data_IF_145826002964
#
_entry.id   IF_145826002964
#
_cell.length_a   1.000
_cell.length_b   1.000
_cell.length_c   1.000
_cell.angle_alpha   90.00
_cell.angle_beta   90.00
_cell.angle_gamma   90.00
#
_symmetry.space_group_name_H-M   'P 1'
#
loop_
_entity.id
_entity.type
_entity.pdbx_description
1 polymer ?
#
# COMPACT_ATOMS: atom_id res chain seq x y z
N UNK A 1 27.31 21.84 69.82
CA UNK A 1 26.12 21.22 70.16
C UNK A 1 25.17 21.82 69.09
N UNK A 2 24.32 20.96 68.78
CA UNK A 2 23.53 20.79 67.81
C UNK A 2 23.66 20.98 66.18
N UNK A 3 23.19 19.03 65.95
CA UNK A 3 23.05 18.89 64.53
C UNK A 3 21.50 19.40 64.22
N UNK A 4 21.21 19.82 63.08
CA UNK A 4 19.86 19.76 62.24
C UNK A 4 20.43 19.19 60.87
N UNK A 5 20.14 17.99 60.53
CA UNK A 5 19.64 17.37 59.46
C UNK A 5 18.53 17.54 58.71
N UNK A 6 18.92 18.30 57.08
CA UNK A 6 17.98 18.30 55.96
C UNK A 6 17.59 17.42 55.10
N UNK A 7 16.67 16.35 54.87
CA UNK A 7 16.10 15.39 54.48
C UNK A 7 16.20 14.83 52.76
N UNK A 8 16.67 14.10 52.78
CA UNK A 8 16.62 13.35 51.86
C UNK A 8 15.50 13.43 50.43
N UNK A 9 15.67 14.47 49.85
CA UNK A 9 14.92 14.18 48.30
C UNK A 9 15.14 12.95 47.27
N UNK A 10 15.00 11.87 47.32
CA UNK A 10 15.80 11.08 46.51
C UNK A 10 14.88 11.18 44.76
N UNK A 11 15.48 12.45 44.20
CA UNK A 11 15.07 12.01 42.78
C UNK A 11 15.39 10.87 42.00
N UNK A 12 14.26 10.00 42.14
CA UNK A 12 14.17 8.70 41.44
C UNK A 12 13.92 8.81 39.68
N UNK A 13 15.21 9.52 39.41
CA UNK A 13 15.06 9.31 37.88
C UNK A 13 14.65 7.87 37.12
N UNK A 14 13.31 7.81 37.15
CA UNK A 14 12.90 7.16 35.72
C UNK A 14 13.77 7.17 34.79
N UNK A 15 14.23 6.15 34.62
CA UNK A 15 14.89 6.24 33.31
C UNK A 15 13.73 4.88 32.65
N UNK A 16 12.45 5.49 32.43
CA UNK A 16 11.59 4.88 31.23
C UNK A 16 12.20 5.29 29.68
N UNK A 17 13.04 4.30 29.28
CA UNK A 17 13.71 3.92 28.10
C UNK A 17 12.70 4.38 26.98
N UNK A 18 13.86 4.87 25.85
CA UNK A 18 12.96 4.71 24.38
C UNK A 18 12.54 3.33 24.39
N UNK A 19 11.36 4.28 24.24
CA UNK A 19 10.06 2.91 23.32
C UNK A 19 10.41 3.81 21.90
N UNK A 20 11.59 3.23 21.31
CA UNK A 20 11.83 3.72 19.79
C UNK A 20 10.63 2.99 19.56
N UNK A 21 9.80 3.75 18.92
CA UNK A 21 9.03 3.81 17.65
C UNK A 21 9.30 3.15 16.98
N UNK A 22 9.76 1.70 16.56
CA UNK A 22 9.86 1.00 15.08
C UNK A 22 8.94 1.51 14.19
N UNK A 23 8.89 3.15 13.36
CA UNK A 23 8.33 3.84 12.34
C UNK A 23 8.60 2.22 11.39
N UNK A 24 7.36 1.64 11.35
CA UNK A 24 6.55 0.48 11.31
C UNK A 24 7.10 1.53 9.27
N UNK A 25 8.23 0.50 8.42
CA UNK A 25 8.33 1.59 6.92
C UNK A 25 7.33 1.33 6.13
N UNK A 26 6.19 1.87 6.38
CA UNK A 26 4.75 1.71 5.59
C UNK A 26 4.97 2.87 4.63
N UNK A 27 4.95 2.65 3.49
CA UNK A 27 4.80 3.49 2.32
C UNK A 27 4.07 4.56 2.23
N UNK A 28 4.03 5.54 1.46
CA UNK A 28 3.14 6.54 1.69
C UNK A 28 2.22 5.89 0.24
N UNK A 29 1.10 6.58 -0.06
CA UNK A 29 -0.16 6.01 -0.61
C UNK A 29 -0.88 6.81 -0.77
N UNK A 30 -0.63 7.71 -1.90
CA UNK A 30 -1.38 8.64 -2.42
C UNK A 30 -2.72 8.20 -3.62
N UNK A 31 -3.49 8.93 -3.77
CA UNK A 31 -4.65 8.38 -4.66
C UNK A 31 -4.91 10.09 -5.09
N UNK A 32 -5.43 9.30 -6.68
CA UNK A 32 -6.00 10.52 -7.80
C UNK A 32 -6.85 9.54 -8.43
N UNK A 33 -8.38 10.50 -8.94
CA UNK A 33 -8.99 9.70 -9.99
C UNK A 33 -8.32 10.91 -11.08
N UNK A 34 -8.35 9.64 -12.43
CA UNK A 34 -7.55 9.99 -13.73
C UNK A 34 -8.68 9.02 -14.83
N UNK A 35 -8.16 9.65 -16.01
CA UNK A 35 -8.72 8.75 -16.93
C UNK A 35 -8.00 7.70 -17.48
N UNK A 36 -8.67 6.75 -18.20
CA UNK A 36 -7.90 5.09 -18.27
C UNK A 36 -7.12 5.19 -19.11
N UNK A 37 -7.46 6.00 -20.54
CA UNK A 37 -6.94 6.77 -21.52
C UNK A 37 -5.39 7.05 -21.17
N UNK A 38 -5.06 7.84 -20.38
CA UNK A 38 -3.78 8.41 -19.58
C UNK A 38 -2.81 7.12 -18.89
N UNK A 39 -3.62 6.11 -18.33
CA UNK A 39 -2.61 4.96 -17.92
C UNK A 39 -2.60 4.00 -19.38
N UNK A 40 -3.37 3.65 -20.07
CA UNK A 40 -3.13 2.47 -20.56
C UNK A 40 -1.96 2.73 -21.78
N UNK A 41 -1.32 4.19 -22.50
CA UNK A 41 -0.53 4.21 -23.01
C UNK A 41 0.82 4.17 -22.25
N UNK A 42 1.12 4.64 -20.75
CA UNK A 42 2.31 4.13 -20.19
C UNK A 42 2.59 2.96 -19.24
N UNK A 43 1.69 2.35 -19.40
CA UNK A 43 1.88 1.10 -18.66
C UNK A 43 2.42 -0.24 -19.16
N UNK A 44 3.20 -0.38 -18.23
CA UNK A 44 4.73 -1.43 -18.65
C UNK A 44 3.65 -2.80 -18.27
N UNK A 45 3.25 -3.77 -19.59
CA UNK A 45 2.38 -4.97 -18.92
C UNK A 45 3.71 -6.30 -18.52
N UNK A 46 5.18 -6.16 -18.97
CA UNK A 46 5.60 -6.67 -17.91
C UNK A 46 6.00 -6.83 -16.74
N UNK A 47 5.18 -6.26 -15.72
CA UNK A 47 5.57 -5.81 -14.50
C UNK A 47 3.86 -5.24 -13.97
N UNK A 48 2.63 -5.44 -14.56
CA UNK A 48 1.26 -5.37 -14.38
C UNK A 48 1.03 -6.22 -14.24
N UNK A 49 0.04 -6.30 -13.36
CA UNK A 49 -1.15 -8.06 -12.57
C UNK A 49 -1.85 -7.20 -12.00
N UNK A 50 -2.73 -7.92 -12.61
CA UNK A 50 -4.49 -7.84 -12.03
C UNK A 50 -4.85 -8.70 -11.01
N UNK A 51 -6.11 -8.46 -10.36
CA UNK A 51 -6.18 -9.48 -9.07
C UNK A 51 -7.46 -10.02 -9.70
N UNK A 52 -7.42 -11.89 -9.15
CA UNK A 52 -8.25 -12.81 -9.29
C UNK A 52 -9.38 -12.71 -8.65
N UNK A 53 -8.97 -11.69 -7.30
CA UNK A 53 -10.23 -11.50 -6.20
C UNK A 53 -10.86 -10.08 -6.06
N UNK A 54 -12.33 -10.08 -5.86
CA UNK A 54 -12.46 -8.96 -5.49
C UNK A 54 -12.00 -8.31 -4.37
N UNK A 55 -11.85 -7.22 -4.35
CA UNK A 55 -10.92 -6.15 -3.32
C UNK A 55 -11.86 -4.97 -2.74
N UNK A 56 -12.22 -5.36 -1.38
CA UNK A 56 -12.89 -4.05 -0.97
C UNK A 56 -12.08 -2.63 -0.24
N UNK A 57 -10.81 -2.93 0.01
CA UNK A 57 -9.86 -1.64 0.25
C UNK A 57 -9.09 -1.65 -0.12
N UNK A 58 -8.24 -0.80 -1.34
CA UNK A 58 -6.94 -0.94 -2.48
C UNK A 58 -5.85 -0.69 -1.11
N UNK A 59 -5.99 -0.20 -0.44
CA UNK A 59 -4.69 0.50 0.66
C UNK A 59 -4.49 -0.29 1.47
N UNK A 60 -5.16 -1.29 1.70
CA UNK A 60 -4.83 -2.64 2.41
C UNK A 60 -4.45 -3.75 1.84
N UNK A 61 -4.67 -4.02 0.43
CA UNK A 61 -3.96 -4.57 -0.23
C UNK A 61 -2.45 -4.21 -1.10
N UNK A 62 -2.51 -2.86 -1.10
CA UNK A 62 -1.25 -2.36 -1.12
C UNK A 62 0.02 -2.72 0.19
N UNK A 63 -0.15 -2.13 1.48
CA UNK A 63 0.08 -2.32 2.19
C UNK A 63 0.48 -4.29 2.69
N UNK A 64 0.03 -4.87 2.08
CA UNK A 64 0.02 -6.34 2.32
C UNK A 64 0.80 -7.28 1.32
N UNK A 65 0.68 -6.57 -0.03
CA UNK A 65 1.74 -6.70 -0.83
C UNK A 65 3.14 -6.05 -0.64
N UNK A 66 3.28 -4.23 -0.26
CA UNK A 66 4.59 -4.15 0.29
C UNK A 66 5.21 -5.32 1.65
N UNK A 67 4.12 -4.99 2.85
CA UNK A 67 4.90 -6.21 3.61
C UNK A 67 5.49 -7.57 3.29
N UNK A 68 4.85 -8.37 1.59
CA UNK A 68 5.11 -8.93 1.28
C UNK A 68 6.15 -9.72 0.43
N UNK A 69 7.15 -7.57 0.69
CA UNK A 69 8.41 -7.62 -0.66
C UNK A 69 7.93 -7.42 -1.93
N UNK A 70 7.28 -7.02 -2.44
CA UNK A 70 6.29 -6.60 -3.60
C UNK A 70 6.37 -5.28 -3.64
N UNK A 71 7.11 -4.34 -4.04
CA UNK A 71 7.50 -2.99 -4.37
C UNK A 71 6.37 -2.39 -5.13
N UNK A 72 5.17 -2.47 -4.99
CA UNK A 72 4.31 -1.65 -6.13
C UNK A 72 5.01 -0.58 -6.33
N UNK A 73 4.44 0.02 -7.07
CA UNK A 73 4.77 1.58 -7.68
C UNK A 73 3.43 2.32 -7.90
N UNK A 74 2.69 1.51 -8.66
CA UNK A 74 1.12 1.98 -9.12
C UNK A 74 0.07 0.89 -9.02
N UNK A 75 -0.51 1.65 -8.48
CA UNK A 75 -2.31 0.58 -8.59
C UNK A 75 -3.11 1.26 -9.14
N UNK A 76 -4.46 0.22 -9.55
CA UNK A 76 -5.48 1.00 -10.29
C UNK A 76 -6.71 0.47 -9.60
N UNK A 77 -7.71 0.93 -9.68
CA UNK A 77 -9.45 0.57 -9.06
C UNK A 77 -10.19 1.24 -10.17
N UNK A 78 -11.21 0.32 -11.44
CA UNK A 78 -11.80 0.68 -12.12
C UNK A 78 -12.95 1.32 -10.90
N UNK A 79 -13.36 2.89 -11.54
CA UNK A 79 -14.55 3.60 -11.13
C UNK A 79 -15.64 3.23 -11.64
N UNK A 80 -16.00 2.71 -12.94
CA UNK A 80 -17.13 2.49 -13.21
C UNK A 80 -17.29 1.07 -13.66
N UNK A 81 -18.90 0.85 -13.97
CA UNK A 81 -19.27 -0.44 -13.89
C UNK A 81 -19.22 -1.10 -15.75
N UNK A 82 -18.82 -0.38 -16.44
CA UNK A 82 -18.56 -0.58 -17.49
C UNK A 82 -17.54 -2.03 -17.43
N UNK A 83 -17.29 -2.18 -16.94
CA UNK A 83 -16.24 -3.53 -16.59
C UNK A 83 -17.52 -4.79 -15.60
N UNK A 84 -18.58 -4.17 -15.59
CA UNK A 84 -19.86 -5.45 -14.55
C UNK A 84 -19.00 -6.48 -14.75
N UNK A 85 -18.69 -6.94 -13.45
CA UNK A 85 -18.26 -8.03 -12.53
C UNK A 85 -18.72 -8.39 -11.54
N UNK A 86 -19.33 -9.75 -11.37
CA UNK A 86 -20.36 -10.27 -10.71
C UNK A 86 -19.10 -10.28 -9.48
N UNK A 87 -18.34 -10.72 -9.15
CA UNK A 87 -17.32 -10.47 -8.15
C UNK A 87 -16.83 -9.70 -7.36
N UNK A 88 -17.56 -8.37 -8.02
CA UNK A 88 -16.85 -7.07 -7.05
C UNK A 88 -15.42 -6.04 -7.44
N UNK A 89 -15.29 -5.15 -7.03
CA UNK A 89 -14.67 -4.47 -7.56
C UNK A 89 -13.25 -5.42 -7.58
N UNK A 90 -12.16 -4.66 -9.08
CA UNK A 90 -11.28 -5.15 -9.17
C UNK A 90 -9.91 -3.86 -9.13
N UNK A 91 -8.61 -4.72 -8.99
CA UNK A 91 -7.36 -3.79 -8.71
C UNK A 91 -6.07 -4.53 -9.89
N UNK A 92 -5.74 -3.68 -10.38
CA UNK A 92 -4.39 -4.12 -10.95
C UNK A 92 -3.30 -3.16 -9.93
N UNK A 93 -2.35 -3.67 -10.13
CA UNK A 93 -0.82 -2.93 -9.53
C UNK A 93 0.32 -3.54 -10.76
N UNK A 94 0.69 -2.49 -10.73
CA UNK A 94 2.28 -2.08 -11.36
C UNK A 94 3.12 -2.37 -10.10
N UNK A 95 4.47 -3.24 -10.26
CA UNK A 95 5.57 -3.20 -9.33
C UNK A 95 6.76 -2.35 -10.01
N UNK A 96 7.53 -2.09 -9.04
CA UNK A 96 8.55 -1.37 -9.55
C UNK A 96 9.79 -2.33 -10.20
N UNK A 97 9.57 -4.31 -10.02
CA UNK A 97 10.36 -5.21 -10.89
C UNK A 97 9.36 -6.23 -10.79
N UNK A 98 9.17 -6.90 -11.96
CA UNK A 98 8.50 -8.16 -12.47
C UNK A 98 9.36 -8.99 -11.25
N UNK A 99 8.02 -9.18 -10.72
CA UNK A 99 7.88 -10.54 -9.62
C UNK A 99 6.81 -12.21 -9.95
N UNK A 100 7.80 -12.80 -10.14
CA UNK A 100 6.34 -14.01 -10.79
C UNK A 100 5.90 -14.55 -9.60
N UNK A 101 6.52 -14.21 -8.29
CA UNK A 101 5.98 -14.95 -7.17
C UNK A 101 4.16 -14.32 -6.86
N UNK A 102 4.51 -12.85 -7.79
CA UNK A 102 2.98 -12.40 -7.04
C UNK A 102 1.52 -13.33 -7.40
N UNK A 103 1.83 -14.26 -8.19
CA UNK A 103 0.98 -15.23 -8.73
C UNK A 103 0.11 -16.20 -7.42
N UNK A 104 1.02 -16.54 -6.19
CA UNK A 104 1.04 -16.92 -4.69
C UNK A 104 -0.44 -16.07 -4.05
N UNK A 105 -0.60 -14.83 -4.77
CA UNK A 105 -1.29 -14.02 -4.08
C UNK A 105 -2.95 -13.70 -5.10
N UNK A 106 -2.82 -14.87 -6.15
CA UNK A 106 -4.41 -14.62 -6.96
C UNK A 106 -4.25 -13.07 -7.66
N UNK A 107 -2.74 -13.34 -8.18
CA UNK A 107 -2.69 -12.35 -9.75
C UNK A 107 -2.61 -12.99 -10.64
N UNK A 108 -2.55 -12.38 -11.46
CA UNK A 108 -2.49 -12.71 -12.96
C UNK A 108 -1.47 -11.31 -14.19
N UNK A 109 -0.93 -11.92 -15.06
CA UNK A 109 -0.02 -10.54 -15.32
C UNK A 109 -1.13 -9.86 -16.82
N UNK A 110 -0.92 -9.00 -17.03
CA UNK A 110 -1.48 -7.63 -17.55
C UNK A 110 -2.24 -6.82 -17.53
N UNK A 111 -2.97 -6.24 -17.91
CA UNK A 111 -3.87 -4.78 -16.98
C UNK A 111 -5.47 -5.22 -16.56
N UNK A 112 -5.80 -6.16 -17.14
CA UNK A 112 -6.87 -6.76 -16.44
C UNK A 112 -7.94 -5.88 -16.96
N UNK A 113 -8.65 -5.72 -16.06
CA UNK A 113 -9.92 -4.69 -16.34
C UNK A 113 -10.00 -3.18 -16.58
N UNK A 114 -8.17 -2.70 -16.83
CA UNK A 114 -7.98 -1.43 -17.22
C UNK A 114 -8.75 -1.18 -18.02
N UNK A 115 -8.77 -1.93 -19.35
CA UNK A 115 -9.54 -1.37 -20.74
C UNK A 115 -10.94 -1.39 -20.79
N UNK A 116 -11.69 -1.66 -19.86
CA UNK A 116 -12.73 -1.56 -20.17
C UNK A 116 -13.56 -0.53 -19.22
N UNK A 117 -12.47 0.19 -18.56
CA UNK A 117 -13.22 1.21 -17.82
C UNK A 117 -12.90 2.93 -18.31
N UNK A 118 -13.46 3.80 -17.99
CA UNK A 118 -13.07 5.11 -18.46
C UNK A 118 -12.70 5.72 -17.55
N UNK A 119 -12.83 5.44 -16.41
CA UNK A 119 -12.15 6.72 -14.94
C UNK A 119 -10.90 5.44 -14.08
N UNK A 120 -10.34 5.43 -13.50
CA UNK A 120 -9.54 5.13 -12.58
C UNK A 120 -8.89 5.65 -11.35
N UNK A 121 -9.50 5.12 -10.54
CA UNK A 121 -8.84 5.94 -8.76
C UNK A 121 -6.88 5.15 -9.62
N UNK A 122 -6.13 5.91 -9.31
CA UNK A 122 -4.86 5.10 -9.42
C UNK A 122 -4.42 5.55 -8.26
N UNK A 123 -3.20 4.62 -7.81
CA UNK A 123 -2.83 4.65 -6.64
C UNK A 123 -1.08 5.35 -6.82
N UNK A 124 -0.48 5.78 -5.92
CA UNK A 124 0.87 6.04 -6.47
C UNK A 124 1.32 5.81 -4.90
N UNK A 125 2.59 5.04 -5.38
CA UNK A 125 3.21 4.11 -3.79
C UNK A 125 5.05 5.04 -3.76
N UNK A 126 5.12 5.49 -2.46
CA UNK A 126 6.42 5.66 -2.00
C UNK A 126 7.34 5.41 -1.08
N UNK A 127 7.90 5.26 -0.63
CA UNK A 127 9.20 4.71 0.36
C UNK A 127 8.66 6.45 0.96
#
# INVERSE_FOLDING_TARGET
>A
MMRSISPLAASLALALGCGGEALLDVPLIESEIISTDEVMTQIDASRTYWSLASQVEPESLILVLWQAEFPVSRAWQPLDDRCENPIGPRFTVELRKADPRIFEYYFETGPGFLECSTTLEQFTVSE
#
